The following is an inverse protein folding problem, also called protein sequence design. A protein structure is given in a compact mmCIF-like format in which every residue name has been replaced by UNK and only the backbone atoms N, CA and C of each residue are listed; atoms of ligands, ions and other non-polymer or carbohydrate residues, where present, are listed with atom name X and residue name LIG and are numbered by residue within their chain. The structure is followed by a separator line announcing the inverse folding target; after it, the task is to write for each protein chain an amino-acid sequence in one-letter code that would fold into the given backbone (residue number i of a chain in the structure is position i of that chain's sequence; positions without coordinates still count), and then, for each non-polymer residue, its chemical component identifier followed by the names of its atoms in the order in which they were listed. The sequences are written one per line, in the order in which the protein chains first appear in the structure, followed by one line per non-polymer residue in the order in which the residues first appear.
data_IF_665893822381
#
_entry.id   IF_665893822381
#
_cell.length_a   1.000
_cell.length_b   1.000
_cell.length_c   1.000
_cell.angle_alpha   90.00
_cell.angle_beta   90.00
_cell.angle_gamma   90.00
#
_symmetry.space_group_name_H-M   'P 1'
#
loop_
_entity.id
_entity.type
_entity.pdbx_description
1 polymer ?
#
# COMPACT_ATOMS: atom_id res chain seq x y z
N UNK A 1 -3.93 -8.47 -0.46
CA UNK A 1 -3.37 -6.92 -0.88
C UNK A 1 -2.07 -6.93 -0.56
N UNK A 2 -1.24 -6.29 -1.25
CA UNK A 2 0.65 -5.69 -1.29
C UNK A 2 1.15 -5.86 -0.01
N UNK A 3 1.11 -6.03 0.83
CA UNK A 3 2.21 -5.81 2.33
C UNK A 3 2.61 -4.59 2.82
N UNK A 4 1.72 -3.29 2.03
CA UNK A 4 1.85 -1.94 2.94
C UNK A 4 0.44 -1.51 3.48
N UNK A 5 0.87 -1.16 4.62
CA UNK A 5 0.31 -0.84 5.83
C UNK A 5 -0.18 0.74 5.40
N UNK A 6 -1.03 1.76 5.54
CA UNK A 6 -1.41 2.97 5.62
C UNK A 6 -2.22 3.28 6.08
N UNK A 7 -2.71 4.79 6.32
CA UNK A 7 -3.58 5.15 6.96
C UNK A 7 -4.62 6.13 6.05
N UNK A 8 -6.00 6.35 5.66
CA UNK A 8 -6.61 7.34 5.08
C UNK A 8 -6.83 8.64 6.11
N UNK A 9 -6.22 9.94 5.43
CA UNK A 9 -6.44 10.89 6.28
C UNK A 9 -7.39 12.15 5.40
N UNK A 10 -7.91 12.08 6.31
CA UNK A 10 -9.18 13.80 5.71
C UNK A 10 -8.08 15.40 5.63
N UNK A 11 -7.77 15.58 3.96
CA UNK A 11 -7.53 16.87 3.80
C UNK A 11 -8.27 18.22 3.91
N UNK A 12 -8.06 19.61 3.99
CA UNK A 12 -8.75 20.32 3.77
C UNK A 12 -8.97 20.64 2.09
N UNK A 13 -10.73 21.00 2.18
CA UNK A 13 -11.24 20.52 1.44
C UNK A 13 -12.20 19.10 0.89
N UNK A 14 -12.09 17.98 1.80
CA UNK A 14 -12.40 16.95 1.62
C UNK A 14 -14.10 16.98 2.36
N UNK A 15 -15.10 16.74 1.35
CA UNK A 15 -16.88 16.51 1.67
C UNK A 15 -16.91 15.34 2.86
N UNK A 16 -16.00 14.31 2.89
CA UNK A 16 -16.43 13.39 3.67
C UNK A 16 -15.29 12.81 4.92
N UNK A 17 -15.61 12.82 5.63
CA UNK A 17 -14.86 11.95 6.72
C UNK A 17 -14.27 10.59 6.84
N UNK A 18 -15.50 10.21 6.12
CA UNK A 18 -15.64 8.54 5.77
C UNK A 18 -14.79 7.86 4.58
N UNK A 19 -14.65 8.80 3.38
CA UNK A 19 -14.02 8.41 2.06
C UNK A 19 -13.05 10.24 2.08
N UNK A 20 -12.09 10.38 2.93
CA UNK A 20 -11.49 11.44 2.63
C UNK A 20 -10.01 11.16 1.46
N UNK A 21 -9.82 12.29 1.01
CA UNK A 21 -8.96 12.27 -0.32
C UNK A 21 -7.63 12.01 -0.09
N UNK A 22 -7.33 12.08 1.09
CA UNK A 22 -5.60 11.75 1.50
C UNK A 22 -5.52 10.64 2.62
N UNK A 23 -4.21 10.24 2.15
CA UNK A 23 -3.36 9.23 3.08
C UNK A 23 -1.94 9.73 3.77
N UNK A 24 -1.75 9.29 4.91
CA UNK A 24 -0.49 9.75 5.78
C UNK A 24 0.18 8.04 6.09
N UNK A 25 1.58 8.88 5.59
CA UNK A 25 2.60 8.34 5.24
C UNK A 25 3.79 8.53 6.85
N UNK A 26 4.08 7.85 7.48
CA UNK A 26 5.29 7.79 8.78
C UNK A 26 6.44 6.99 8.32
N UNK A 27 7.92 7.45 8.69
CA UNK A 27 9.13 6.63 8.51
C UNK A 27 9.60 6.29 9.79
N UNK A 28 8.90 6.31 10.95
CA UNK A 28 9.35 6.05 12.32
C UNK A 28 9.69 4.21 12.29
N UNK A 29 8.56 3.71 11.92
CA UNK A 29 8.53 2.24 11.73
C UNK A 29 9.90 1.86 11.11
N UNK A 30 9.61 1.94 10.07
CA UNK A 30 10.70 1.84 8.83
C UNK A 30 12.55 2.20 9.31
N UNK A 31 12.78 3.09 9.86
CA UNK A 31 14.06 3.61 10.40
C UNK A 31 14.29 3.44 11.53
N UNK A 32 13.32 3.00 12.49
CA UNK A 32 13.49 2.04 13.26
C UNK A 32 14.18 0.48 13.15
N UNK A 33 13.93 -0.61 12.05
CA UNK A 33 14.33 -1.39 10.95
C UNK A 33 15.57 -1.23 10.39
N UNK A 34 16.24 0.15 9.94
CA UNK A 34 17.78 0.44 9.63
C UNK A 34 17.13 1.05 8.47
N UNK A 35 16.27 1.61 7.41
CA UNK A 35 16.01 2.13 6.39
C UNK A 35 16.32 3.49 6.09
N UNK A 36 17.21 3.74 5.07
CA UNK A 36 17.74 4.61 4.57
C UNK A 36 16.95 5.40 3.66
N UNK A 37 17.21 6.59 2.88
CA UNK A 37 17.06 7.57 1.94
C UNK A 37 16.51 6.66 0.87
N UNK A 38 17.52 6.15 0.20
CA UNK A 38 17.71 5.21 -1.00
C UNK A 38 16.22 3.97 -1.35
N UNK A 39 16.50 3.51 0.18
CA UNK A 39 14.94 2.43 0.75
C UNK A 39 13.84 3.34 0.51
N UNK A 40 13.69 4.38 1.14
CA UNK A 40 12.55 5.22 1.15
C UNK A 40 12.24 5.61 -0.70
N UNK A 41 13.42 5.49 -1.45
CA UNK A 41 12.52 5.78 -2.77
C UNK A 41 11.41 4.53 -3.34
N UNK A 42 12.93 3.28 -3.06
CA UNK A 42 12.15 2.23 -3.78
C UNK A 42 10.81 2.04 -2.97
N UNK A 43 10.25 2.46 -1.25
CA UNK A 43 8.70 1.99 -0.84
C UNK A 43 8.01 3.06 -1.74
N UNK A 44 8.27 4.47 -2.38
CA UNK A 44 7.46 5.36 -3.11
C UNK A 44 7.33 5.05 -4.25
N UNK A 45 8.27 4.02 -4.77
CA UNK A 45 7.99 3.03 -6.62
C UNK A 45 6.81 1.77 -6.06
N UNK A 46 6.76 1.39 -4.86
CA UNK A 46 5.71 0.52 -4.41
C UNK A 46 4.48 0.64 -4.17
N UNK A 47 4.48 1.93 -3.81
CA UNK A 47 3.20 2.95 -3.71
C UNK A 47 2.72 3.48 -4.89
N UNK A 48 3.44 3.87 -6.09
CA UNK A 48 3.18 4.70 -7.07
C UNK A 48 2.41 3.39 -7.77
N UNK A 49 3.28 2.07 -7.76
CA UNK A 49 2.79 0.54 -8.46
C UNK A 49 1.44 0.28 -7.62
N UNK A 50 1.24 0.16 -6.66
CA UNK A 50 -0.07 0.21 -5.78
C UNK A 50 -1.37 1.07 -6.25
N UNK A 51 -0.95 2.49 -6.62
CA UNK A 51 -1.81 3.47 -6.79
C UNK A 51 -2.46 2.98 -7.84
N UNK A 52 -1.13 3.25 -9.37
CA UNK A 52 -1.91 2.37 -10.91
C UNK A 52 -2.91 1.25 -10.77
N UNK A 53 -2.59 0.19 -9.97
CA UNK A 53 -3.69 -0.83 -10.00
C UNK A 53 -4.60 -0.55 -9.42
N UNK A 54 -4.64 0.23 -8.49
CA UNK A 54 -5.79 1.10 -7.83
C UNK A 54 -7.11 1.81 -8.72
N UNK A 55 -6.18 2.82 -9.55
CA UNK A 55 -6.69 3.28 -10.86
C UNK A 55 -7.47 2.95 -11.88
N UNK A 56 -6.95 1.55 -12.31
CA UNK A 56 -7.38 0.88 -13.42
C UNK A 56 -8.61 -0.20 -12.93
N UNK A 57 -8.73 -0.56 -10.99
CA UNK A 57 -10.03 -1.25 -11.05
C UNK A 57 -10.56 -0.26 -10.30
N UNK A 58 -10.64 1.18 -10.13
CA UNK A 58 -11.41 2.44 -10.02
C UNK A 58 -12.13 2.56 -11.41
N UNK A 59 -11.20 2.28 -12.22
CA UNK A 59 -12.05 3.08 -13.72
C UNK A 59 -12.92 1.78 -14.40
N UNK A 60 -12.65 0.92 -13.61
CA UNK A 60 -14.11 -0.27 -14.13
C UNK A 60 -15.14 -0.22 -13.13
N UNK A 61 -14.80 0.55 -11.56
CA UNK A 61 -16.05 -0.08 -10.78
C UNK A 61 -16.93 2.05 -11.15
N UNK A 62 -17.58 1.25 -10.30
CA UNK A 62 -18.35 2.92 -9.49
C UNK A 62 -18.76 2.79 -8.04
N UNK A 63 -18.80 2.29 -6.84
CA UNK A 63 -18.84 2.04 -5.86
C UNK A 63 -17.87 1.52 -5.02
N UNK A 64 -17.81 2.04 -4.04
CA UNK A 64 -16.74 1.02 -3.20
C UNK A 64 -16.78 -0.58 -2.70
N UNK A 65 -18.18 -0.72 -2.94
CA UNK A 65 -18.50 -2.38 -2.25
C UNK A 65 -17.95 -3.06 -4.04
N UNK A 66 -18.35 -2.61 -5.15
CA UNK A 66 -17.68 -3.18 -6.47
C UNK A 66 -16.44 -3.26 -6.54
N UNK A 67 -15.80 -2.27 -6.11
CA UNK A 67 -14.34 -1.78 -6.28
C UNK A 67 -13.66 -2.98 -5.11
N UNK A 68 -14.32 -2.95 -3.43
CA UNK A 68 -13.58 -4.03 -3.10
C UNK A 68 -13.99 -5.15 -4.08
N UNK A 69 -14.86 -5.78 -4.14
CA UNK A 69 -15.24 -7.06 -4.57
C UNK A 69 -14.56 -7.26 -6.35
N UNK A 70 -14.31 -6.43 -7.15
CA UNK A 70 -13.35 -6.35 -8.38
C UNK A 70 -11.76 -6.47 -8.11
N UNK A 71 -11.45 -6.38 -6.88
CA UNK A 71 -9.67 -6.44 -6.32
C UNK A 71 -9.73 -7.60 -6.21
N UNK A 72 -10.76 -8.76 -5.57
CA UNK A 72 -10.86 -9.85 -5.47
C UNK A 72 -10.89 -10.68 -6.46
N UNK A 73 -11.64 -10.57 -7.37
CA UNK A 73 -12.41 -11.25 -8.21
C UNK A 73 -11.71 -11.26 -9.66
N UNK A 74 -10.98 -9.76 -10.06
CA UNK A 74 -10.28 -10.11 -11.19
C UNK A 74 -9.26 -10.42 -11.27
N UNK A 75 -8.68 -11.19 -12.23
CA UNK A 75 -7.61 -12.50 -12.45
C UNK A 75 -6.75 -11.51 -12.66
N UNK A 76 -6.63 -10.69 -13.80
CA UNK A 76 -5.42 -9.68 -13.98
C UNK A 76 -4.68 -8.62 -12.74
N UNK A 77 -6.08 -8.05 -11.67
CA UNK A 77 -6.05 -7.29 -10.78
C UNK A 77 -5.08 -8.05 -9.83
N UNK A 78 -5.73 -9.48 -9.52
CA UNK A 78 -5.19 -10.13 -8.16
C UNK A 78 -3.84 -10.57 -8.73
N UNK A 79 -3.43 -11.19 -9.74
CA UNK A 79 -2.00 -10.76 -10.79
C UNK A 79 -0.93 -9.81 -10.51
N UNK A 80 -1.38 -8.75 -10.41
CA UNK A 80 -0.84 -7.48 -10.29
C UNK A 80 -0.13 -7.32 -8.82
N UNK A 81 -1.46 -7.36 -7.87
CA UNK A 81 -1.50 -7.35 -6.68
C UNK A 81 -0.23 -8.27 -6.14
N UNK A 82 -0.49 -9.44 -6.45
CA UNK A 82 0.18 -10.50 -5.79
C UNK A 82 2.03 -10.30 -6.27
N UNK A 83 2.40 -10.18 -7.24
CA UNK A 83 3.27 -9.62 -7.96
C UNK A 83 3.93 -8.07 -6.89
N UNK A 84 3.32 -7.56 -6.81
CA UNK A 84 3.71 -6.15 -6.30
C UNK A 84 4.42 -6.86 -4.69
N UNK A 85 3.21 -7.59 -3.96
CA UNK A 85 2.96 -8.53 -2.68
C UNK A 85 4.27 -9.32 -2.60
N UNK A 86 5.05 -9.59 -3.46
CA UNK A 86 5.95 -10.63 -3.38
C UNK A 86 7.05 -9.65 -3.77
N UNK A 87 7.62 -8.88 -4.07
CA UNK A 87 8.27 -7.52 -4.45
C UNK A 87 8.58 -7.06 -2.73
N UNK A 88 7.37 -6.30 -2.45
CA UNK A 88 7.22 -5.77 -1.20
C UNK A 88 7.56 -6.58 -0.17
N UNK A 89 7.21 -7.88 -0.05
CA UNK A 89 7.73 -9.03 1.26
C UNK A 89 9.42 -9.15 0.66
N UNK A 90 9.91 -9.48 -0.50
CA UNK A 90 11.45 -9.58 -0.59
C UNK A 90 12.41 -8.62 -0.51
N UNK A 91 11.77 -7.14 -0.55
CA UNK A 91 12.50 -5.66 0.18
C UNK A 91 12.45 -5.97 1.59
N UNK A 92 11.53 -6.12 2.24
CA UNK A 92 10.87 -5.92 3.58
C UNK A 92 11.33 -7.04 4.37
N UNK A 93 12.14 -8.01 3.77
CA UNK A 93 12.38 -8.98 4.77
C UNK A 93 14.02 -8.72 4.76
N UNK A 94 15.05 -7.76 3.91
CA UNK A 94 16.29 -7.64 3.94
C UNK A 94 16.92 -6.70 5.41
N UNK A 95 15.59 -6.34 5.94
CA UNK A 95 15.58 -5.81 6.80
C UNK A 95 15.43 -6.19 8.05
N UNK A 96 16.06 -5.98 9.41
CA UNK A 96 15.52 -6.94 10.78
C UNK A 96 14.43 -6.43 11.64
N UNK A 97 14.14 -7.23 12.16
CA UNK A 97 13.18 -6.62 13.03
C UNK A 97 13.40 -6.45 14.29
N UNK A 98 13.27 -5.33 15.10
CA UNK A 98 12.90 -5.03 16.33
C UNK A 98 12.30 -6.23 17.29
N UNK A 99 12.52 -6.22 18.48
CA UNK A 99 12.02 -7.16 19.04
C UNK A 99 12.48 -8.79 19.74
N UNK A 100 11.74 -9.80 20.13
CA UNK A 100 12.03 -11.20 20.19
C UNK A 100 12.32 -11.90 18.77
N UNK A 101 13.70 -13.13 18.67
CA UNK A 101 12.87 -13.42 17.48
C UNK A 101 11.52 -14.68 17.17
N UNK A 102 11.42 -15.20 18.66
CA UNK A 102 10.23 -15.62 18.72
C UNK A 102 8.57 -15.46 19.35
N UNK A 103 8.56 -14.01 19.61
CA UNK A 103 7.44 -13.39 19.72
C UNK A 103 7.36 -11.80 19.42
#
# INVERSE_FOLDING_TARGET
LAHITINKNSVPGDKSAMVPGGIRLGTPAMTSRGLKEDDFKQIVEFLHEAILISSQAKEKTKTLKDYKQFLLNDPTIQANIKTLADKVIQFAQKFPMPGYPDH
#
